data_IF_071634553159
#
_entry.id   IF_071634553159
#
_cell.length_a   1.000
_cell.length_b   1.000
_cell.length_c   1.000
_cell.angle_alpha   90.00
_cell.angle_beta   90.00
_cell.angle_gamma   90.00
#
_symmetry.space_group_name_H-M   'P 1'
#
loop_
_entity.id
_entity.type
_entity.pdbx_description
1 polymer ?
#
# COMPACT_ATOMS: atom_id res chain seq x y z
N UNK A 1 6.88 25.94 -12.34
CA UNK A 1 6.53 27.03 -12.17
C UNK A 1 6.10 27.58 -10.67
N UNK A 2 4.95 26.74 -10.33
CA UNK A 2 4.09 27.07 -9.55
C UNK A 2 4.58 26.57 -7.74
N UNK A 3 5.61 25.24 -8.35
CA UNK A 3 6.04 24.81 -6.88
C UNK A 3 7.31 25.62 -6.01
N UNK A 4 7.63 26.91 -6.57
CA UNK A 4 8.47 28.04 -5.93
C UNK A 4 7.62 28.76 -4.53
N UNK A 5 6.27 28.86 -4.65
CA UNK A 5 5.35 29.22 -3.63
C UNK A 5 5.50 28.52 -2.35
N UNK A 6 5.55 26.93 -2.58
CA UNK A 6 5.23 26.54 -1.38
C UNK A 6 6.63 26.48 -0.74
N UNK A 7 6.62 27.43 0.49
CA UNK A 7 7.41 27.42 1.26
C UNK A 7 8.00 26.17 2.29
N UNK A 8 7.49 25.28 2.60
CA UNK A 8 7.95 23.83 2.86
C UNK A 8 8.54 22.82 2.07
N UNK A 9 9.74 22.41 2.22
CA UNK A 9 10.71 21.73 1.60
C UNK A 9 10.06 20.26 1.44
N UNK A 10 9.35 19.99 2.57
CA UNK A 10 9.18 18.57 2.51
C UNK A 10 7.88 18.10 1.52
N UNK A 11 6.43 18.95 1.80
CA UNK A 11 5.22 19.43 0.81
C UNK A 11 5.85 19.28 -0.34
N UNK A 12 6.93 20.33 -1.04
CA UNK A 12 7.13 20.99 -2.10
C UNK A 12 7.75 19.28 -2.81
N UNK A 13 8.55 18.77 -1.76
CA UNK A 13 8.73 17.24 -2.59
C UNK A 13 7.59 16.88 -2.73
N UNK A 14 6.96 16.44 -1.71
CA UNK A 14 5.53 15.41 -1.84
C UNK A 14 4.90 15.82 -3.32
N UNK A 15 4.53 16.75 -3.58
CA UNK A 15 3.74 17.58 -4.45
C UNK A 15 4.62 17.39 -5.97
N UNK A 16 5.79 17.39 -5.86
CA UNK A 16 6.66 16.87 -7.11
C UNK A 16 6.93 15.46 -7.31
N UNK A 17 6.69 14.60 -6.16
CA UNK A 17 6.68 13.21 -6.00
C UNK A 17 5.00 13.00 -6.66
N UNK A 18 3.95 13.19 -6.18
CA UNK A 18 2.47 13.28 -6.51
C UNK A 18 2.71 13.37 -8.33
N UNK A 19 2.84 14.41 -8.58
CA UNK A 19 3.09 14.83 -9.85
C UNK A 19 3.39 13.97 -11.38
N UNK A 20 5.55 13.66 -10.39
CA UNK A 20 5.62 12.23 -11.20
C UNK A 20 4.84 11.35 -11.27
N UNK A 21 4.31 10.92 -10.29
CA UNK A 21 3.35 9.46 -10.35
C UNK A 21 2.19 9.81 -11.34
N UNK A 22 1.09 11.18 -11.07
CA UNK A 22 0.27 11.16 -12.06
C UNK A 22 0.53 11.12 -13.86
N UNK A 23 2.04 11.87 -13.73
CA UNK A 23 2.14 11.91 -15.05
C UNK A 23 2.84 9.88 -15.32
N UNK A 24 3.63 9.63 -14.70
CA UNK A 24 3.90 8.16 -15.50
C UNK A 24 2.48 7.35 -15.88
N UNK A 25 1.32 7.58 -14.74
CA UNK A 25 0.57 6.95 -14.66
C UNK A 25 -0.48 7.06 -15.63
N UNK A 26 -0.52 8.60 -16.09
CA UNK A 26 -1.60 9.07 -16.81
C UNK A 26 -1.23 8.82 -18.63
N UNK A 27 0.25 8.70 -18.63
CA UNK A 27 0.58 8.48 -20.06
C UNK A 27 0.31 7.64 -20.90
N UNK A 28 -0.09 6.66 -20.47
CA UNK A 28 -0.54 5.19 -20.98
C UNK A 28 -1.99 5.41 -21.39
N UNK A 29 -2.62 5.78 -20.45
CA UNK A 29 -4.13 6.30 -19.86
C UNK A 29 -4.96 6.88 -20.74
N UNK A 30 -4.13 8.49 -21.17
CA UNK A 30 -4.54 9.64 -21.52
C UNK A 30 -5.78 9.04 -22.75
N UNK A 31 -5.39 7.98 -23.62
CA UNK A 31 -6.20 8.25 -24.61
C UNK A 31 -7.35 7.12 -24.50
N UNK A 32 -6.94 5.94 -23.38
CA UNK A 32 -8.56 5.26 -22.53
C UNK A 32 -9.29 6.11 -21.85
N UNK A 33 -8.97 7.21 -21.69
CA UNK A 33 -10.01 7.79 -20.47
C UNK A 33 -11.31 8.43 -20.93
N UNK A 34 -12.36 8.11 -20.38
CA UNK A 34 -13.47 8.67 -20.90
C UNK A 34 -14.17 10.45 -20.84
N UNK A 35 -14.06 11.48 -21.50
CA UNK A 35 -14.46 12.27 -21.26
C UNK A 35 -15.72 13.05 -21.56
N UNK A 36 -16.43 13.96 -20.40
CA UNK A 36 -17.25 14.37 -20.14
C UNK A 36 -17.76 16.02 -19.69
N UNK A 37 -18.56 16.27 -19.31
CA UNK A 37 -19.18 17.60 -18.32
C UNK A 37 -18.95 17.23 -16.91
N UNK A 38 -18.05 17.57 -16.01
CA UNK A 38 -17.76 17.38 -14.41
C UNK A 38 -18.21 18.80 -13.52
N UNK A 39 -18.80 18.33 -12.94
CA UNK A 39 -19.07 19.97 -11.85
C UNK A 39 -17.40 20.30 -11.33
N UNK A 40 -16.30 19.46 -11.55
CA UNK A 40 -14.95 19.99 -11.10
C UNK A 40 -14.65 20.57 -9.47
N UNK A 41 -15.48 20.75 -9.05
CA UNK A 41 -15.43 21.16 -7.13
C UNK A 41 -16.34 20.90 -6.45
N UNK A 42 -16.51 19.30 -6.60
CA UNK A 42 -17.49 18.75 -5.67
C UNK A 42 -16.77 18.60 -4.16
N UNK A 43 -17.20 20.04 -3.37
CA UNK A 43 -17.09 19.85 -2.33
C UNK A 43 -18.01 19.99 -1.15
N UNK A 44 -17.50 19.63 0.32
CA UNK A 44 -18.50 19.53 1.04
C UNK A 44 -19.51 20.51 1.50
N UNK A 45 -19.00 22.11 1.24
CA UNK A 45 -19.36 23.30 1.10
C UNK A 45 -20.78 23.93 -0.15
N UNK A 46 -20.32 22.42 -1.53
CA UNK A 46 -20.64 22.77 -2.46
C UNK A 46 -22.44 22.03 -2.62
N UNK A 47 -22.31 20.96 -1.34
CA UNK A 47 -23.14 19.54 -1.19
C UNK A 47 -24.15 20.33 0.08
N UNK A 48 -25.91 20.64 -0.70
CA UNK A 48 -26.67 20.28 0.13
C UNK A 48 -27.31 19.57 0.90
N UNK A 49 -27.45 19.19 1.92
CA UNK A 49 -28.75 17.96 2.54
C UNK A 49 -29.73 18.72 2.67
N UNK A 50 -31.00 18.09 2.34
CA UNK A 50 -32.20 18.31 2.80
C UNK A 50 -32.58 16.82 3.84
N UNK A 51 -32.50 17.11 4.74
CA UNK A 51 -32.85 15.85 6.07
C UNK A 51 -34.21 15.36 6.07
N UNK A 52 -34.18 14.19 5.69
CA UNK A 52 -35.85 13.50 5.71
C UNK A 52 -36.53 13.05 7.18
N UNK A 53 -37.10 13.14 7.17
CA UNK A 53 -37.96 12.32 8.92
C UNK A 53 -37.71 10.72 8.23
N UNK A 54 -37.79 10.02 7.42
CA UNK A 54 -37.34 9.02 7.37
C UNK A 54 -36.66 8.80 5.64
N UNK A 55 -35.56 7.53 5.78
CA UNK A 55 -34.91 7.78 4.55
C UNK A 55 -33.53 8.27 4.30
N UNK A 56 -33.27 8.16 3.23
CA UNK A 56 -32.03 8.77 2.53
C UNK A 56 -32.25 10.32 2.48
N UNK A 57 -31.50 11.25 2.96
CA UNK A 57 -31.84 12.65 2.42
C UNK A 57 -31.48 12.87 1.30
N UNK A 58 -32.42 14.01 0.41
CA UNK A 58 -31.84 14.88 -0.67
C UNK A 58 -30.83 15.42 -0.54
N UNK A 59 -30.21 15.34 -1.63
CA UNK A 59 -28.82 15.73 -1.76
C UNK A 59 -29.00 16.78 -3.05
N UNK A 60 -28.64 17.80 -2.98
CA UNK A 60 -28.27 19.32 -3.93
C UNK A 60 -26.94 19.55 -4.52
N UNK A 61 -26.58 20.04 -5.61
CA UNK A 61 -25.70 20.29 -5.77
C UNK A 61 -25.59 22.03 -5.98
N UNK A 62 -24.77 22.73 -5.67
CA UNK A 62 -24.62 24.31 -6.37
C UNK A 62 -23.24 24.36 -6.81
N UNK A 63 -23.11 25.72 -7.38
CA UNK A 63 -21.69 26.23 -7.66
C UNK A 63 -21.14 25.55 -8.49
N UNK A 64 -22.18 25.39 -9.93
CA UNK A 64 -21.45 25.19 -11.31
C UNK A 64 -20.29 25.69 -11.65
N UNK A 65 -19.98 26.94 -11.20
CA UNK A 65 -18.67 28.04 -11.67
C UNK A 65 -17.26 27.27 -12.49
N UNK A 66 -17.30 25.91 -11.81
CA UNK A 66 -16.29 26.04 -11.95
C UNK A 66 -16.08 24.24 -13.54
N UNK A 67 -17.58 24.35 -13.64
CA UNK A 67 -17.86 23.28 -14.83
C UNK A 67 -16.85 23.21 -15.94
N UNK A 68 -16.73 21.94 -16.25
CA UNK A 68 -15.77 22.18 -17.09
C UNK A 68 -16.03 20.30 -18.29
N UNK A 69 -15.40 20.41 -19.29
CA UNK A 69 -15.78 19.18 -20.21
C UNK A 69 -13.76 18.67 -20.38
N UNK A 70 -13.88 17.72 -19.44
CA UNK A 70 -12.19 17.10 -18.56
C UNK A 70 -13.04 15.61 -18.37
N UNK A 71 -11.73 14.69 -18.10
CA UNK A 71 -12.06 13.13 -17.67
C UNK A 71 -12.77 12.95 -16.65
N UNK A 72 -13.97 12.29 -17.14
CA UNK A 72 -14.83 11.84 -15.93
C UNK A 72 -14.36 10.96 -14.44
N UNK A 73 -13.51 10.98 -14.63
CA UNK A 73 -12.95 9.96 -13.36
C UNK A 73 -12.21 11.49 -12.51
N UNK A 74 -12.15 12.37 -12.72
CA UNK A 74 -11.48 13.57 -12.14
C UNK A 74 -12.75 13.95 -11.25
N UNK A 75 -14.16 13.92 -11.47
CA UNK A 75 -14.96 14.21 -10.93
C UNK A 75 -14.87 13.08 -9.69
N UNK A 76 -14.90 12.08 -9.47
CA UNK A 76 -14.92 11.33 -8.06
C UNK A 76 -13.83 11.49 -7.58
N UNK A 77 -12.44 11.73 -8.09
CA UNK A 77 -10.80 12.20 -7.91
C UNK A 77 -11.19 13.63 -6.73
N UNK A 78 -11.97 13.83 -7.06
CA UNK A 78 -12.07 15.32 -6.35
C UNK A 78 -13.03 15.12 -5.08
N UNK A 79 -14.13 14.73 -5.71
CA UNK A 79 -14.97 14.20 -4.23
C UNK A 79 -13.99 13.49 -3.34
N UNK A 80 -13.54 12.70 -3.84
CA UNK A 80 -12.45 11.88 -2.69
C UNK A 80 -11.91 12.71 -1.65
N UNK A 81 -10.79 13.55 -2.65
CA UNK A 81 -9.61 14.46 -2.23
C UNK A 81 -10.30 15.09 -1.02
N UNK A 82 -11.95 16.35 -1.11
CA UNK A 82 -12.54 16.66 -0.05
C UNK A 82 -12.58 15.64 1.70
N UNK A 83 -13.57 14.55 0.65
CA UNK A 83 -14.22 13.54 1.47
C UNK A 83 -13.27 13.22 2.56
N UNK A 84 -12.17 12.98 2.57
CA UNK A 84 -10.94 12.26 2.98
C UNK A 84 -9.84 13.17 4.36
N UNK A 85 -10.38 14.51 4.18
CA UNK A 85 -10.08 15.98 4.82
C UNK A 85 -10.36 14.85 6.09
N UNK A 86 -9.91 14.94 7.29
CA UNK A 86 -9.79 15.28 8.48
C UNK A 86 -10.52 13.84 8.82
N UNK A 87 -10.43 13.13 8.12
CA UNK A 87 -10.86 11.32 8.31
C UNK A 87 -9.66 10.68 8.93
N UNK A 88 -9.97 9.28 10.20
CA UNK A 88 -8.92 9.07 11.24
C UNK A 88 -8.70 7.73 10.12
N UNK A 89 -9.50 7.48 8.98
CA UNK A 89 -8.89 6.63 7.90
C UNK A 89 -9.21 7.59 6.37
N UNK A 90 -8.71 8.11 5.96
CA UNK A 90 -8.55 9.13 4.67
C UNK A 90 -9.40 7.67 3.54
N UNK A 91 -9.14 6.77 3.45
CA UNK A 91 -9.08 5.54 2.13
C UNK A 91 -10.54 4.64 2.65
N UNK A 92 -11.20 4.65 3.76
CA UNK A 92 -12.55 4.41 3.82
C UNK A 92 -13.33 5.31 3.46
N UNK A 93 -13.09 6.85 3.72
CA UNK A 93 -13.93 8.01 3.33
C UNK A 93 -14.04 7.81 1.86
N UNK A 94 -12.81 7.67 1.20
CA UNK A 94 -12.79 7.19 -0.35
C UNK A 94 -13.47 6.18 -0.78
N UNK A 95 -13.35 4.86 -0.32
CA UNK A 95 -13.87 3.71 -0.68
C UNK A 95 -15.62 3.87 -0.88
N UNK A 96 -16.57 4.42 0.37
CA UNK A 96 -17.68 4.44 0.75
C UNK A 96 -18.16 5.79 -0.74
N UNK A 97 -17.62 6.69 -1.19
CA UNK A 97 -17.83 7.41 -2.35
C UNK A 97 -17.93 6.77 -3.77
N UNK A 98 -16.73 6.37 -3.75
CA UNK A 98 -16.29 5.28 -4.85
C UNK A 98 -17.26 4.53 -4.85
N UNK A 99 -17.56 3.65 -4.41
CA UNK A 99 -18.85 3.02 -4.44
C UNK A 99 -19.92 3.32 -4.55
N UNK A 100 -20.71 4.20 -4.26
CA UNK A 100 -22.02 5.40 -4.34
C UNK A 100 -21.55 5.95 -6.06
N UNK A 101 -20.58 6.27 -6.37
CA UNK A 101 -20.42 6.58 -7.58
C UNK A 101 -20.63 5.61 -8.90
N UNK A 102 -19.70 4.59 -8.36
CA UNK A 102 -19.57 3.03 -9.07
C UNK A 102 -21.40 2.83 -9.35
N UNK A 103 -22.03 2.81 -8.55
CA UNK A 103 -23.25 2.10 -8.41
C UNK A 103 -24.14 2.99 -9.31
N UNK A 104 -23.89 4.07 -9.49
CA UNK A 104 -24.76 5.23 -10.53
C UNK A 104 -23.83 5.22 -11.66
N UNK A 105 -22.70 5.40 -11.86
CA UNK A 105 -21.91 5.67 -12.62
C UNK A 105 -20.33 4.95 -12.85
N UNK A 106 -20.68 3.63 -13.46
CA UNK A 106 -19.25 2.65 -13.35
C UNK A 106 -18.42 2.97 -14.09
N UNK A 107 -17.11 3.00 -12.93
CA UNK A 107 -15.70 3.74 -13.31
C UNK A 107 -15.65 1.99 -13.91
N UNK A 108 -14.52 2.82 -15.20
CA UNK A 108 -14.02 1.98 -16.20
C UNK A 108 -12.12 0.98 -15.29
N UNK A 109 -11.69 0.50 -15.71
CA UNK A 109 -10.59 -0.47 -14.86
C UNK A 109 -9.24 0.68 -15.03
N UNK A 110 -9.03 1.75 -16.29
CA UNK A 110 -8.38 2.29 -16.66
C UNK A 110 -8.50 3.78 -16.01
N UNK A 111 -9.76 3.71 -15.49
CA UNK A 111 -10.21 5.41 -14.50
C UNK A 111 -9.77 4.53 -13.21
N UNK A 112 -10.34 3.71 -12.70
CA UNK A 112 -9.75 3.13 -11.17
C UNK A 112 -8.11 3.25 -11.00
N UNK A 113 -7.45 3.10 -12.08
CA UNK A 113 -6.06 3.17 -12.09
C UNK A 113 -5.11 4.17 -11.54
N UNK A 114 -6.14 5.21 -12.65
CA UNK A 114 -5.86 7.00 -12.64
C UNK A 114 -6.30 7.78 -11.51
N UNK A 115 -7.29 6.93 -10.78
CA UNK A 115 -8.13 7.82 -9.62
C UNK A 115 -7.31 8.19 -8.59
N UNK A 116 -6.17 7.55 -7.52
CA UNK A 116 -5.74 7.74 -6.82
C UNK A 116 -4.31 9.06 -7.14
N UNK A 117 -3.67 8.49 -8.01
CA UNK A 117 -3.01 9.55 -8.83
C UNK A 117 -3.85 11.25 -8.80
N UNK A 118 -5.09 10.80 -9.52
CA UNK A 118 -5.57 12.13 -9.40
C UNK A 118 -6.32 12.44 -8.31
N UNK A 119 -6.58 11.88 -6.94
CA UNK A 119 -6.94 12.22 -5.57
C UNK A 119 -5.42 13.23 -5.40
N UNK A 120 -4.45 12.93 -4.95
CA UNK A 120 -3.18 13.30 -5.20
C UNK A 120 -2.85 14.31 -5.99
N UNK A 121 -3.37 14.75 -7.19
CA UNK A 121 -2.95 15.99 -7.49
C UNK A 121 -4.36 17.44 -6.78
N UNK A 122 -5.37 16.61 -6.79
CA UNK A 122 -6.39 17.44 -6.63
C UNK A 122 -5.88 18.11 -5.29
N UNK A 123 -5.07 17.62 -4.32
CA UNK A 123 -4.94 17.56 -2.75
C UNK A 123 -3.77 18.70 -3.66
N UNK A 124 -2.42 18.84 -4.45
CA UNK A 124 -1.55 19.47 -4.76
C UNK A 124 -2.01 21.00 -5.07
N UNK A 125 -3.09 20.76 -6.28
CA UNK A 125 -3.54 21.64 -6.69
C UNK A 125 -3.89 22.94 -5.48
N UNK A 126 -4.59 22.93 -4.28
CA UNK A 126 -5.64 22.78 -3.57
C UNK A 126 -4.17 23.76 -2.42
N UNK A 127 -3.08 23.01 -2.21
CA UNK A 127 -2.26 23.56 -1.65
C UNK A 127 -1.11 23.88 -2.56
N UNK A 128 -1.31 24.48 -4.00
CA UNK A 128 -0.54 25.31 -4.92
C UNK A 128 -1.41 26.54 -4.82
N UNK A 129 -2.49 26.66 -4.87
CA UNK A 129 -3.39 27.51 -4.51
C UNK A 129 -3.21 28.19 -3.61
N UNK A 130 -3.25 27.83 -2.42
CA UNK A 130 -3.27 28.47 -1.22
C UNK A 130 -2.09 28.57 -1.08
N UNK A 131 -1.06 28.23 -1.16
CA UNK A 131 0.61 29.19 -1.21
C UNK A 131 0.66 30.14 -1.89
N UNK A 132 -0.21 30.21 -2.94
CA UNK A 132 -0.07 31.42 -3.94
C UNK A 132 -1.01 31.86 -3.01
N UNK A 133 -2.37 32.33 -3.22
CA UNK A 133 -3.36 33.03 -2.75
C UNK A 133 -2.45 33.89 -1.00
N UNK A 134 -1.87 33.01 -0.19
CA UNK A 134 -0.95 33.47 1.11
C UNK A 134 -0.21 34.50 0.56
N UNK A 135 0.67 34.24 -0.35
CA UNK A 135 1.80 35.23 -0.62
C UNK A 135 0.85 36.54 -1.36
N UNK A 136 -0.39 36.62 -1.79
CA UNK A 136 -1.16 38.00 -2.50
C UNK A 136 -1.44 38.45 -1.24
N UNK A 137 -2.52 37.98 -0.29
CA UNK A 137 -3.08 38.16 0.73
C UNK A 137 -2.23 37.34 2.16
N UNK A 138 -1.17 38.47 2.79
CA UNK A 138 -0.81 37.15 3.80
C UNK A 138 -1.59 37.62 5.11
N UNK A 139 -2.70 38.44 5.18
CA UNK A 139 -3.29 38.69 6.47
C UNK A 139 -4.51 37.70 6.19
N UNK A 140 -4.59 36.84 5.13
CA UNK A 140 -5.78 36.11 5.33
C UNK A 140 -5.47 35.15 6.06
N UNK A 141 -5.90 34.52 7.45
CA UNK A 141 -5.65 33.43 8.66
C UNK A 141 -6.36 32.09 7.62
N UNK A 142 -7.58 32.17 7.37
CA UNK A 142 -8.78 31.55 6.83
C UNK A 142 -8.21 30.33 5.15
N UNK A 143 -6.89 31.23 4.87
CA UNK A 143 -6.00 30.35 3.59
C UNK A 143 -5.15 29.54 4.03
N UNK A 144 -4.80 30.10 5.07
CA UNK A 144 -3.69 29.01 5.79
C UNK A 144 -4.43 27.55 6.73
N UNK A 145 -5.50 27.83 7.30
CA UNK A 145 -6.10 26.18 7.88
C UNK A 145 -6.86 25.40 6.40
N UNK A 146 -7.43 25.50 5.54
CA UNK A 146 -7.95 24.78 4.55
C UNK A 146 -6.28 24.39 3.51
N UNK A 147 -5.35 24.79 4.13
CA UNK A 147 -4.08 24.91 3.14
C UNK A 147 -3.36 23.37 3.72
N UNK A 148 -3.11 23.45 5.62
CA UNK A 148 -2.69 22.63 6.65
C UNK A 148 -3.39 21.52 6.03
N UNK A 149 -4.89 21.37 6.40
CA UNK A 149 -5.71 19.80 6.47
C UNK A 149 -5.14 19.07 5.06
N UNK A 150 -5.10 19.98 3.80
CA UNK A 150 -4.63 18.87 2.70
C UNK A 150 -3.27 18.93 3.01
N UNK A 151 -2.05 19.71 3.39
CA UNK A 151 -0.99 18.96 3.36
C UNK A 151 -0.83 17.82 4.17
N UNK A 152 -1.68 17.45 5.49
CA UNK A 152 -1.20 16.89 6.38
C UNK A 152 -2.07 15.37 5.67
N UNK A 153 -2.62 15.65 5.21
CA UNK A 153 -4.02 14.62 3.93
C UNK A 153 -2.11 14.01 2.85
N UNK A 154 -2.12 14.61 2.43
CA UNK A 154 -0.96 14.46 1.48
C UNK A 154 -0.27 13.93 1.64
N UNK A 155 0.82 14.31 2.92
CA UNK A 155 1.60 13.42 3.97
C UNK A 155 1.26 12.04 4.19
N UNK A 156 -0.16 11.82 4.42
CA UNK A 156 -0.56 10.27 4.92
C UNK A 156 -0.68 9.53 4.09
N UNK A 157 -1.28 10.04 2.72
CA UNK A 157 -1.18 9.35 1.41
C UNK A 157 -0.09 8.85 0.55
N UNK A 158 1.12 9.70 1.03
CA UNK A 158 2.04 9.34 0.38
C UNK A 158 2.99 7.99 1.11
N UNK A 159 2.29 7.62 2.37
CA UNK A 159 3.00 6.54 3.13
C UNK A 159 1.54 5.12 2.46
N UNK A 160 0.70 5.36 1.94
CA UNK A 160 0.30 4.57 1.17
C UNK A 160 0.44 4.37 -0.13
N UNK A 161 0.87 2.90 0.07
CA UNK A 161 1.17 2.38 -1.45
C UNK A 161 0.21 2.29 -2.94
N UNK A 162 0.13 3.09 -4.20
CA UNK A 162 -0.88 3.26 -4.57
C UNK A 162 -1.16 2.31 -5.61
N UNK A 163 -0.46 1.04 -5.85
CA UNK A 163 -1.59 -0.44 -5.83
C UNK A 163 -2.20 -0.53 -4.36
N UNK A 164 -1.81 -0.81 -3.67
CA UNK A 164 -2.67 -0.76 -2.74
C UNK A 164 -4.48 -0.14 -2.89
N UNK A 165 -4.34 1.44 -2.85
CA UNK A 165 -5.24 2.26 -3.57
C UNK A 165 -5.76 1.83 -4.57
N UNK A 166 -5.56 1.36 -6.00
CA UNK A 166 -5.77 0.83 -6.52
C UNK A 166 -7.18 -0.13 -6.39
N UNK A 167 -6.24 -1.50 -5.41
CA UNK A 167 -6.87 -2.71 -5.38
C UNK A 167 -8.28 -2.60 -4.47
N UNK A 168 -7.72 -1.38 -3.59
CA UNK A 168 -9.27 -1.48 -2.76
C UNK A 168 -10.11 -0.52 -3.20
N UNK A 169 -9.94 0.42 -4.40
CA UNK A 169 -10.83 0.80 -5.06
C UNK A 169 -11.75 0.07 -5.72
N UNK A 170 -10.38 -0.77 -6.70
CA UNK A 170 -11.52 -2.18 -7.35
C UNK A 170 -12.32 -3.09 -6.43
N UNK A 171 -12.07 -3.12 -5.05
CA UNK A 171 -13.08 -3.81 -4.23
C UNK A 171 -14.45 -3.19 -3.89
N UNK A 172 -13.92 -1.99 -3.78
CA UNK A 172 -15.25 -1.42 -3.66
C UNK A 172 -16.02 -0.83 -4.62
N UNK A 173 -15.82 -1.00 -6.13
CA UNK A 173 -16.29 -1.88 -7.52
C UNK A 173 -16.96 -2.70 -7.32
N UNK A 174 -17.47 -3.82 -6.34
CA UNK A 174 -17.14 -5.00 -6.67
C UNK A 174 -16.56 -5.52 -7.57
N UNK A 175 -14.99 -5.59 -8.11
CA UNK A 175 -14.13 -6.26 -9.04
C UNK A 175 -13.59 -6.73 -8.15
N UNK A 176 -12.95 -7.57 -8.87
CA UNK A 176 -11.65 -8.48 -7.98
C UNK A 176 -10.19 -7.11 -8.25
N UNK A 177 -10.18 -7.38 -6.76
CA UNK A 177 -9.50 -6.99 -5.73
C UNK A 177 -7.76 -6.67 -6.80
N UNK A 178 -7.41 -8.07 -7.05
CA UNK A 178 -6.06 -7.85 -8.11
C UNK A 178 -6.14 -8.48 -9.06
N UNK A 179 -5.98 -7.37 -10.18
CA UNK A 179 -6.34 -7.79 -11.54
C UNK A 179 -6.23 -9.20 -11.98
N UNK A 180 -5.16 -9.14 -11.99
CA UNK A 180 -4.28 -10.60 -12.32
C UNK A 180 -4.35 -12.07 -11.81
N UNK A 181 -4.84 -12.07 -10.96
CA UNK A 181 -5.04 -12.92 -9.75
C UNK A 181 -5.82 -14.43 -10.43
N UNK A 182 -7.02 -14.08 -11.57
CA UNK A 182 -7.23 -14.89 -12.30
C UNK A 182 -5.96 -15.34 -12.99
N UNK A 183 -5.43 -15.02 -14.33
CA UNK A 183 -4.21 -15.59 -14.35
C UNK A 183 -3.10 -16.10 -14.11
N UNK A 184 -2.99 -15.39 -13.22
CA UNK A 184 -1.81 -16.06 -11.87
C UNK A 184 -2.58 -17.69 -11.40
N UNK A 185 -3.66 -17.31 -10.98
CA UNK A 185 -4.05 -18.82 -10.38
C UNK A 185 -4.38 -19.53 -12.31
N UNK A 186 -4.33 -19.12 -12.88
CA UNK A 186 -4.40 -20.51 -14.37
C UNK A 186 -2.85 -21.06 -14.38
N UNK A 187 -2.05 -20.03 -14.48
CA UNK A 187 -0.72 -20.23 -14.45
C UNK A 187 -0.35 -21.10 -13.54
N UNK A 188 -0.47 -21.06 -12.29
CA UNK A 188 -0.36 -21.53 -10.92
C UNK A 188 -0.54 -23.13 -11.16
N UNK A 189 -2.10 -23.45 -11.35
CA UNK A 189 -2.77 -24.41 -11.49
C UNK A 189 -1.75 -25.62 -12.53
N UNK A 190 -1.94 -24.98 -14.14
CA UNK A 190 -0.79 -25.06 -15.00
C UNK A 190 0.82 -25.61 -14.51
N UNK A 191 1.29 -24.89 -13.46
CA UNK A 191 3.00 -25.24 -13.58
C UNK A 191 2.82 -26.31 -12.35
N UNK A 192 2.04 -25.91 -11.25
CA UNK A 192 1.83 -26.72 -9.62
C UNK A 192 2.63 -28.16 -9.64
N UNK A 193 2.64 -28.95 -10.95
CA UNK A 193 3.32 -30.31 -10.94
C UNK A 193 4.86 -30.07 -11.52
N UNK A 194 5.06 -29.21 -11.52
CA UNK A 194 6.17 -28.30 -12.97
C UNK A 194 7.63 -27.73 -11.80
N UNK A 195 7.23 -27.99 -10.38
CA UNK A 195 8.10 -26.92 -9.59
C UNK A 195 9.20 -27.91 -9.52
N UNK A 196 10.46 -27.55 -9.27
CA UNK A 196 11.72 -27.90 -8.76
C UNK A 196 11.46 -27.40 -7.42
N UNK A 197 12.49 -29.26 -6.96
CA UNK A 197 12.55 -28.86 -5.53
C UNK A 197 14.19 -27.94 -5.19
N UNK A 198 13.67 -26.88 -4.46
CA UNK A 198 14.42 -25.83 -4.12
C UNK A 198 15.93 -26.35 -3.39
N UNK A 199 16.25 -27.55 -3.10
CA UNK A 199 17.22 -28.12 -2.64
C UNK A 199 17.88 -29.28 -3.67
N UNK A 200 17.52 -29.13 -4.83
CA UNK A 200 17.54 -30.15 -5.73
C UNK A 200 16.60 -31.74 -6.02
N UNK A 201 16.52 -32.24 -4.95
CA UNK A 201 15.42 -33.38 -4.25
C UNK A 201 13.80 -33.22 -3.53
N UNK A 202 13.20 -33.96 -3.19
CA UNK A 202 12.33 -33.77 -2.20
C UNK A 202 12.99 -33.63 -0.92
N UNK A 203 12.51 -33.35 -0.30
CA UNK A 203 12.45 -33.07 1.57
C UNK A 203 12.74 -34.61 2.13
N UNK A 204 13.80 -35.17 2.76
CA UNK A 204 13.74 -36.48 3.33
C UNK A 204 13.11 -36.05 4.58
N UNK A 205 12.02 -36.55 4.65
CA UNK A 205 11.17 -36.57 5.96
C UNK A 205 11.72 -37.42 7.09
N UNK A 206 13.12 -38.28 7.43
CA UNK A 206 13.40 -38.80 8.56
C UNK A 206 14.83 -37.70 8.55
N UNK A 207 15.05 -36.87 7.88
CA UNK A 207 16.41 -36.20 8.12
C UNK A 207 16.28 -34.26 8.08
N UNK A 208 14.31 -34.34 8.24
CA UNK A 208 14.10 -32.92 8.47
C UNK A 208 13.32 -32.84 9.71
N UNK A 209 13.22 -31.61 10.80
CA UNK A 209 12.52 -31.25 11.62
C UNK A 209 11.81 -30.29 11.39
N UNK A 210 10.53 -30.23 11.90
CA UNK A 210 10.20 -29.00 12.81
C UNK A 210 10.71 -27.68 13.33
N UNK A 211 10.73 -26.52 12.89
CA UNK A 211 11.72 -25.62 13.99
C UNK A 211 10.15 -24.97 14.24
N UNK A 212 9.89 -24.68 15.96
CA UNK A 212 8.67 -24.27 16.25
C UNK A 212 9.11 -22.82 16.80
N UNK A 213 8.83 -21.65 15.63
CA UNK A 213 9.76 -20.26 16.21
C UNK A 213 8.05 -19.79 16.36
N UNK A 214 7.34 -20.32 17.39
CA UNK A 214 6.10 -19.62 17.88
C UNK A 214 6.48 -19.16 18.82
N UNK A 215 5.82 -17.60 19.21
CA UNK A 215 5.77 -17.09 20.48
C UNK A 215 5.58 -18.06 21.31
N UNK A 216 5.98 -17.88 22.58
CA UNK A 216 6.21 -19.14 23.41
C UNK A 216 6.32 -20.59 23.10
N UNK A 217 6.71 -20.89 22.40
CA UNK A 217 7.24 -22.43 21.67
C UNK A 217 8.64 -22.21 22.65
N UNK A 218 8.93 -23.46 22.82
CA UNK A 218 10.36 -23.76 24.09
C UNK A 218 11.61 -23.34 23.18
N UNK A 219 11.37 -23.40 22.16
CA UNK A 219 12.49 -23.15 20.85
C UNK A 219 12.85 -21.70 21.24
N UNK A 220 11.88 -20.99 20.60
CA UNK A 220 11.80 -19.65 20.61
C UNK A 220 12.03 -19.14 21.66
N UNK A 221 11.54 -19.17 23.23
CA UNK A 221 12.29 -19.25 24.42
C UNK A 221 13.74 -19.11 25.19
N UNK A 222 14.55 -20.43 24.10
CA UNK A 222 15.37 -20.49 24.45
C UNK A 222 16.15 -19.71 23.41
N UNK A 223 16.07 -19.27 22.51
CA UNK A 223 17.00 -18.43 21.30
C UNK A 223 16.47 -17.14 21.65
N UNK A 224 15.71 -16.96 23.00
CA UNK A 224 15.47 -15.22 23.04
C UNK A 224 16.32 -14.66 23.25
N UNK A 225 17.40 -13.48 22.88
CA UNK A 225 18.18 -12.82 23.78
C UNK A 225 19.45 -13.24 23.23
N UNK A 226 19.85 -14.53 22.10
CA UNK A 226 21.48 -15.00 22.29
C UNK A 226 21.83 -13.92 20.87
N UNK A 227 22.96 -13.72 20.99
CA UNK A 227 23.60 -13.17 19.64
C UNK A 227 23.01 -14.32 18.63
N UNK A 228 23.90 -13.59 16.98
CA UNK A 228 23.44 -14.50 16.34
C UNK A 228 24.02 -15.66 16.00
N UNK A 229 25.43 -15.30 16.55
CA UNK A 229 26.40 -16.50 16.59
C UNK A 229 25.69 -17.87 17.39
N UNK A 230 25.56 -17.47 18.47
CA UNK A 230 24.67 -18.18 19.62
C UNK A 230 23.36 -19.11 19.15
N UNK A 231 22.99 -18.44 18.76
CA UNK A 231 21.44 -19.23 17.50
C UNK A 231 21.61 -19.55 16.68
N UNK A 232 23.06 -19.71 16.03
CA UNK A 232 23.26 -20.45 15.24
C UNK A 232 23.99 -21.79 15.42
N UNK A 233 24.35 -21.83 17.01
CA UNK A 233 25.11 -22.77 17.45
C UNK A 233 24.27 -23.56 18.42
N UNK A 234 22.84 -22.53 18.65
CA UNK A 234 21.27 -23.69 19.15
C UNK A 234 21.04 -24.74 18.13
N UNK A 235 20.61 -23.94 17.31
CA UNK A 235 20.01 -24.15 15.62
C UNK A 235 20.90 -25.28 15.28
N UNK A 236 22.61 -25.59 15.06
CA UNK A 236 22.95 -26.79 14.98
C UNK A 236 22.83 -27.92 15.96
N UNK A 237 22.93 -27.85 17.09
CA UNK A 237 22.53 -28.24 18.53
C UNK A 237 21.38 -29.00 18.22
N UNK A 238 20.13 -28.33 18.17
CA UNK A 238 19.29 -28.76 17.94
C UNK A 238 18.88 -29.79 16.81
N UNK A 239 19.06 -29.38 15.76
CA UNK A 239 19.11 -30.45 14.99
C UNK A 239 20.05 -31.81 14.64
N UNK A 240 21.28 -31.59 15.66
CA UNK A 240 21.98 -32.87 15.87
C UNK A 240 20.80 -33.63 17.05
N UNK A 241 20.43 -33.27 17.83
CA UNK A 241 19.69 -33.91 19.07
C UNK A 241 18.07 -33.89 18.36
N UNK A 242 17.96 -33.77 17.08
CA UNK A 242 16.64 -34.52 16.50
C UNK A 242 17.29 -35.81 15.43
N UNK A 243 18.48 -35.81 15.20
CA UNK A 243 18.91 -36.63 14.11
C UNK A 243 18.63 -36.01 12.57
N UNK A 244 18.77 -34.34 12.63
CA UNK A 244 17.89 -34.05 11.56
C UNK A 244 18.77 -33.01 10.77
N UNK A 245 19.21 -32.90 9.10
CA UNK A 245 19.95 -32.21 8.73
C UNK A 245 19.59 -31.05 7.87
N UNK A 246 17.90 -30.54 8.01
CA UNK A 246 17.34 -29.37 7.32
C UNK A 246 15.89 -28.94 8.85
N UNK A 247 16.17 -28.07 8.99
CA UNK A 247 15.21 -27.28 9.90
C UNK A 247 13.82 -26.72 9.03
N UNK A 248 12.46 -26.63 9.17
CA UNK A 248 11.74 -25.96 8.50
C UNK A 248 11.21 -25.02 9.52
N UNK A 249 10.72 -24.10 9.41
CA UNK A 249 10.12 -22.79 9.92
C UNK A 249 8.79 -22.79 9.30
N UNK A 250 7.58 -22.61 9.87
CA UNK A 250 6.37 -23.24 9.54
C UNK A 250 5.70 -21.42 8.86
N UNK A 251 5.01 -21.89 7.82
CA UNK A 251 4.17 -20.78 7.25
C UNK A 251 3.00 -20.33 8.35
N UNK A 252 2.73 -18.87 7.91
CA UNK A 252 1.78 -18.47 8.90
C UNK A 252 1.74 -18.30 10.52
N UNK A 253 3.18 -18.40 11.01
CA UNK A 253 3.38 -18.13 12.10
C UNK A 253 3.56 -16.79 13.26
N UNK A 254 3.01 -16.90 14.31
CA UNK A 254 3.03 -16.05 15.05
C UNK A 254 4.34 -15.96 15.61
N UNK A 255 5.68 -14.89 15.76
CA UNK A 255 6.61 -14.96 16.38
C UNK A 255 7.14 -13.66 17.29
N UNK A 256 7.80 -14.15 18.02
CA UNK A 256 8.31 -12.73 19.08
C UNK A 256 9.34 -12.12 18.32
N UNK A 257 10.16 -11.89 17.77
CA UNK A 257 11.39 -11.72 17.05
C UNK A 257 10.87 -10.67 16.58
N UNK A 258 9.86 -10.51 15.76
CA UNK A 258 8.85 -8.81 15.01
C UNK A 258 8.57 -8.02 15.89
N UNK A 259 8.65 -8.38 17.68
CA UNK A 259 8.59 -7.15 18.72
C UNK A 259 9.54 -6.41 18.41
N UNK A 260 10.68 -6.61 17.81
CA UNK A 260 11.88 -5.43 17.46
C UNK A 260 10.88 -4.19 17.10
N UNK A 261 12.11 -3.45 17.49
CA UNK A 261 11.54 -1.73 17.19
C UNK A 261 11.85 -1.80 15.28
N UNK A 262 12.79 -2.48 15.18
CA UNK A 262 13.16 -2.72 13.45
C UNK A 262 11.58 -2.72 12.95
N UNK A 263 10.82 -3.69 13.11
CA UNK A 263 9.36 -4.18 12.59
C UNK A 263 8.15 -3.40 12.65
N UNK A 264 8.67 -1.93 13.32
CA UNK A 264 7.22 -1.07 13.59
C UNK A 264 7.03 -0.71 12.16
N UNK A 265 5.53 -0.56 11.98
CA UNK A 265 5.33 0.14 11.20
C UNK A 265 4.62 1.17 11.60
N UNK A 266 5.67 2.38 10.98
CA UNK A 266 5.28 3.65 11.34
C UNK A 266 4.29 4.35 10.13
N UNK A 267 3.87 3.60 9.27
CA UNK A 267 2.77 4.29 8.36
C UNK A 267 1.07 4.33 8.83
N UNK A 268 0.44 3.76 9.83
CA UNK A 268 -0.06 3.90 10.20
C UNK A 268 -0.58 4.32 11.85
N UNK A 269 -1.36 4.58 12.29
CA UNK A 269 -2.16 5.43 13.49
C UNK A 269 -1.84 4.40 15.00
N UNK A 270 -0.78 3.60 15.27
CA UNK A 270 -0.51 3.17 15.92
C UNK A 270 0.40 1.73 15.58
N UNK A 271 1.68 1.60 16.65
CA UNK A 271 2.96 1.27 16.82
C UNK A 271 2.60 -0.24 16.28
N UNK A 272 1.73 -0.57 15.51
CA UNK A 272 1.38 -1.98 14.90
C UNK A 272 2.74 -2.74 14.68
N UNK A 273 3.02 -3.51 14.88
CA UNK A 273 4.28 -4.30 14.59
C UNK A 273 4.10 -5.67 13.89
N UNK A 274 4.73 -5.90 13.27
CA UNK A 274 4.60 -7.50 12.48
C UNK A 274 4.45 -8.20 13.18
N UNK A 275 3.61 -9.39 13.38
CA UNK A 275 3.55 -10.80 14.48
C UNK A 275 3.41 -11.85 13.79
N UNK A 276 3.22 -11.67 12.20
CA UNK A 276 2.80 -12.83 11.52
C UNK A 276 3.75 -13.22 10.38
N UNK A 277 4.46 -14.50 10.49
CA UNK A 277 5.87 -14.76 9.37
C UNK A 277 5.00 -15.46 8.36
N UNK A 278 4.96 -14.98 7.05
CA UNK A 278 4.17 -15.06 5.59
C UNK A 278 5.57 -16.20 5.12
N UNK A 279 6.04 -16.86 5.45
CA UNK A 279 7.08 -17.69 4.51
C UNK A 279 7.00 -18.99 5.46
N UNK A 280 8.35 -19.75 4.66
CA UNK A 280 8.53 -21.18 5.00
C UNK A 280 10.03 -20.71 5.23
N UNK A 281 10.63 -21.32 6.35
CA UNK A 281 12.18 -21.11 6.83
C UNK A 281 12.85 -22.29 6.24
N UNK A 282 13.72 -22.64 5.82
CA UNK A 282 14.53 -23.96 5.32
C UNK A 282 16.22 -23.98 5.91
N UNK A 283 16.28 -23.77 7.05
CA UNK A 283 17.24 -24.06 7.63
C UNK A 283 18.53 -25.32 6.93
N UNK A 284 19.37 -25.33 6.24
CA UNK A 284 20.09 -26.16 5.68
C UNK A 284 21.50 -25.48 6.17
N UNK A 285 22.77 -26.09 6.27
CA UNK A 285 23.94 -25.63 6.76
C UNK A 285 24.79 -25.20 5.13
N UNK A 286 25.75 -24.30 5.62
CA UNK A 286 26.19 -22.65 4.74
C UNK A 286 26.66 -23.77 3.83
N UNK A 287 26.95 -23.26 2.16
CA UNK A 287 27.33 -23.95 1.25
C UNK A 287 26.52 -24.81 0.55
N UNK A 288 25.38 -25.07 1.38
CA UNK A 288 24.35 -25.64 0.60
C UNK A 288 23.41 -25.20 -0.83
N UNK A 289 23.42 -25.37 -1.84
CA UNK A 289 22.98 -25.77 -3.32
C UNK A 289 21.52 -25.12 -3.39
N UNK A 290 21.02 -23.99 -3.51
CA UNK A 290 19.37 -23.86 -3.68
C UNK A 290 19.42 -23.59 -5.14
N UNK A 291 18.39 -24.27 -5.64
CA UNK A 291 17.97 -24.27 -7.05
C UNK A 291 16.45 -23.61 -7.13
N UNK A 292 16.22 -22.69 -8.35
CA UNK A 292 15.07 -21.77 -8.27
C UNK A 292 13.84 -22.57 -8.80
N UNK A 293 12.77 -22.62 -8.18
CA UNK A 293 11.85 -23.18 -8.35
C UNK A 293 10.62 -23.31 -9.87
N UNK A 294 11.13 -22.36 -10.36
CA UNK A 294 11.01 -22.26 -11.61
C UNK A 294 11.12 -21.26 -12.35
N UNK A 295 11.08 -21.50 -13.89
CA UNK A 295 12.00 -20.41 -14.92
C UNK A 295 11.81 -18.67 -14.63
N UNK A 296 13.18 -18.48 -13.92
CA UNK A 296 12.78 -17.04 -13.83
C UNK A 296 14.18 -16.71 -14.53
N UNK A 297 14.16 -14.93 -14.07
CA UNK A 297 15.74 -14.28 -13.61
C UNK A 297 15.97 -13.32 -12.66
N UNK A 298 17.20 -13.26 -12.30
CA UNK A 298 17.66 -12.48 -11.65
C UNK A 298 17.33 -11.18 -11.67
N UNK A 299 16.47 -10.51 -10.69
CA UNK A 299 16.17 -9.21 -10.77
C UNK A 299 17.04 -8.39 -9.65
N UNK A 300 17.21 -8.62 -8.48
CA UNK A 300 18.15 -8.02 -7.94
C UNK A 300 19.08 -8.71 -6.89
N UNK A 301 20.02 -8.30 -6.76
CA UNK A 301 21.01 -9.06 -5.53
C UNK A 301 21.27 -7.73 -4.51
N UNK A 302 21.21 -8.30 -4.02
CA UNK A 302 21.45 -6.58 -2.48
C UNK A 302 22.00 -7.88 -0.87
N UNK A 303 22.83 -7.36 -0.18
CA UNK A 303 23.57 -7.26 0.82
C UNK A 303 22.90 -6.14 1.87
N UNK A 304 21.59 -6.87 2.56
CA UNK A 304 20.98 -6.12 3.74
C UNK A 304 22.00 -6.17 4.76
N UNK A 305 22.63 -5.29 5.14
CA UNK A 305 23.53 -5.50 6.50
C UNK A 305 22.99 -4.93 7.57
N UNK A 306 21.55 -4.38 7.56
CA UNK A 306 20.75 -3.78 8.91
C UNK A 306 20.60 -5.04 9.99
N UNK A 307 20.96 -4.80 10.94
CA UNK A 307 20.45 -5.67 12.21
C UNK A 307 19.18 -6.42 12.25
N UNK A 308 18.83 -7.67 12.36
CA UNK A 308 17.52 -8.29 11.94
C UNK A 308 17.15 -8.44 10.25
N UNK A 309 17.26 -7.98 9.79
CA UNK A 309 17.55 -7.91 8.10
C UNK A 309 17.73 -9.39 7.24
N UNK A 310 17.11 -9.26 6.19
CA UNK A 310 17.33 -11.10 5.41
C UNK A 310 19.05 -11.06 4.89
N UNK A 311 19.74 -9.75 5.27
CA UNK A 311 21.21 -10.45 4.98
C UNK A 311 21.48 -10.61 3.33
N UNK A 312 22.52 -11.19 2.98
CA UNK A 312 22.22 -11.57 1.49
C UNK A 312 21.15 -12.22 0.69
N UNK A 313 20.78 -11.08 -0.18
CA UNK A 313 19.71 -11.54 -0.98
C UNK A 313 19.70 -11.86 -2.62
N UNK A 314 18.65 -12.64 -2.56
CA UNK A 314 18.08 -12.45 -4.73
C UNK A 314 17.15 -12.30 -5.11
#
# INVERSE_FOLDING_TARGET
>A
EYLTWIKDKKIRNLVSRSLNLYKLTMEPLESKLRRGWIHNDFNDYNVLVLPKLAGTPDLGLIDFGDMTHSYLVAEPAVACAYAMLDKPDPLEAAVHLIRGFHQRFPLEENELEILFPMILMRLCLSITIGAFQQQNDPKNEYLGISQQHACELLERLHEVNPRFAHYLFRDACNMEAFPSLPEFSKWQKKVAGSFHFILGEPLNTEKTTVLDLSAGSSFSAKSEGMSLEAQQEFLDTYLREKNAEIGVGKYFEARSFYAADEFLNDSLDGHEKRTIHLGIDICVPAGTVIYAPIKGVVHQIQDNKSELDYGPTV
#
